data_IF_297174249764
#
_entry.id   IF_297174249764
#
_cell.length_a   1.000
_cell.length_b   1.000
_cell.length_c   1.000
_cell.angle_alpha   90.00
_cell.angle_beta   90.00
_cell.angle_gamma   90.00
#
_symmetry.space_group_name_H-M   'P 1'
#
loop_
_entity.id
_entity.type
_entity.pdbx_description
1 polymer ?
#
# COMPACT_ATOMS: atom_id res chain seq x y z
N UNK A 1 -8.11 25.33 65.18
CA UNK A 1 -7.58 24.04 65.22
C UNK A 1 -8.48 23.08 65.11
N UNK A 2 -8.32 22.52 64.11
CA UNK A 2 -10.13 21.42 63.87
C UNK A 2 -9.79 21.07 62.12
N UNK A 3 -8.63 20.65 61.75
CA UNK A 3 -8.57 20.45 60.21
C UNK A 3 -9.50 19.25 59.43
N UNK A 4 -9.70 20.53 58.37
CA UNK A 4 -10.44 20.05 57.03
C UNK A 4 -9.73 18.73 56.47
N UNK A 5 -10.29 17.43 56.34
CA UNK A 5 -9.96 16.57 55.51
C UNK A 5 -11.19 16.61 54.75
N UNK A 6 -10.42 17.05 53.32
CA UNK A 6 -11.16 16.99 52.18
C UNK A 6 -10.47 16.06 51.79
N UNK A 7 -10.97 14.67 51.54
CA UNK A 7 -10.47 13.37 50.83
C UNK A 7 -10.51 14.27 49.36
N UNK A 8 -9.23 14.02 48.38
CA UNK A 8 -9.27 14.36 46.67
C UNK A 8 -10.43 12.84 46.14
N UNK A 9 -11.41 14.14 45.86
CA UNK A 9 -12.63 13.30 44.94
C UNK A 9 -11.43 12.80 43.99
N UNK A 10 -11.78 11.24 43.47
CA UNK A 10 -11.17 10.18 42.71
C UNK A 10 -11.90 10.74 41.64
N UNK A 11 -10.57 11.10 40.37
CA UNK A 11 -10.73 11.38 39.20
C UNK A 11 -12.19 10.55 38.75
N UNK A 12 -13.35 11.98 38.64
CA UNK A 12 -14.17 11.63 37.47
C UNK A 12 -13.76 10.44 36.04
N UNK A 13 -13.99 9.63 36.04
CA UNK A 13 -13.38 8.79 35.00
C UNK A 13 -14.11 9.60 33.53
N UNK A 14 -13.21 10.36 32.69
CA UNK A 14 -13.84 11.35 31.30
C UNK A 14 -14.23 10.00 30.80
N UNK A 15 -15.59 9.48 30.74
CA UNK A 15 -16.15 8.78 29.79
C UNK A 15 -15.51 9.28 28.20
N UNK A 16 -14.83 8.11 27.66
CA UNK A 16 -14.11 8.66 26.70
C UNK A 16 -15.29 8.77 25.25
N UNK A 17 -14.80 9.60 24.62
CA UNK A 17 -16.00 11.16 23.69
C UNK A 17 -15.77 10.06 23.00
N UNK A 18 -16.67 9.75 22.02
CA UNK A 18 -16.60 8.84 20.54
C UNK A 18 -17.08 10.47 19.47
N UNK A 19 -15.98 10.36 18.54
CA UNK A 19 -15.49 11.62 17.74
C UNK A 19 -16.23 10.87 16.47
N UNK A 20 -17.67 11.82 15.48
CA UNK A 20 -18.10 11.08 14.51
C UNK A 20 -16.81 11.11 13.33
N UNK A 21 -17.32 10.40 12.62
CA UNK A 21 -16.20 10.33 10.93
C UNK A 21 -17.39 10.26 9.68
N UNK A 22 -17.58 11.29 9.33
CA UNK A 22 -18.54 11.33 8.50
C UNK A 22 -17.89 11.94 6.86
N UNK A 23 -18.14 11.71 5.58
CA UNK A 23 -17.77 11.70 4.35
C UNK A 23 -18.87 12.67 3.76
N UNK A 24 -18.58 13.81 3.06
CA UNK A 24 -19.26 14.61 2.26
C UNK A 24 -19.14 14.87 0.57
N UNK A 25 -18.09 13.91 0.38
CA UNK A 25 -17.77 13.79 -1.04
C UNK A 25 -18.61 13.29 -2.11
N UNK A 26 -18.98 13.92 -3.50
CA UNK A 26 -20.03 13.10 -4.69
C UNK A 26 -18.65 12.11 -5.81
N UNK A 27 -19.80 11.46 -6.27
CA UNK A 27 -19.01 10.51 -7.17
C UNK A 27 -19.00 11.57 -8.53
N UNK A 28 -19.43 12.24 -8.94
CA UNK A 28 -19.52 12.80 -10.08
C UNK A 28 -18.37 13.80 -10.34
N UNK A 29 -17.58 14.68 -8.39
CA UNK A 29 -16.44 14.95 -8.49
C UNK A 29 -15.52 13.99 -9.15
N UNK A 30 -15.54 12.71 -8.22
CA UNK A 30 -14.71 12.14 -8.48
C UNK A 30 -14.14 11.47 -9.79
N UNK A 31 -15.39 11.12 -10.60
CA UNK A 31 -15.39 10.84 -12.08
C UNK A 31 -14.73 11.97 -13.06
N UNK A 32 -15.15 12.85 -12.71
CA UNK A 32 -14.54 13.90 -13.58
C UNK A 32 -12.89 13.61 -13.16
N UNK A 33 -12.53 13.69 -12.33
CA UNK A 33 -11.15 13.79 -11.58
C UNK A 33 -10.36 12.57 -12.67
N UNK A 34 -11.25 11.55 -12.22
CA UNK A 34 -10.18 10.15 -13.21
C UNK A 34 -10.46 10.08 -14.31
N UNK A 35 -11.66 11.01 -15.47
CA UNK A 35 -11.47 10.96 -16.64
C UNK A 35 -9.98 11.84 -16.95
N UNK A 36 -9.89 13.01 -16.82
CA UNK A 36 -8.96 13.65 -16.75
C UNK A 36 -7.47 12.62 -16.37
N UNK A 37 -7.23 12.44 -15.29
CA UNK A 37 -6.19 11.65 -14.83
C UNK A 37 -6.06 10.38 -15.95
N UNK A 38 -7.02 9.80 -16.15
CA UNK A 38 -6.91 8.77 -17.30
C UNK A 38 -6.59 8.79 -18.51
N UNK A 39 -6.76 10.14 -18.98
CA UNK A 39 -6.72 10.60 -20.54
C UNK A 39 -4.68 10.91 -19.86
N UNK A 40 -4.57 12.11 -19.00
CA UNK A 40 -2.83 12.53 -19.20
C UNK A 40 -2.39 11.02 -18.71
N UNK A 41 -2.62 10.08 -18.04
CA UNK A 41 -2.19 8.44 -17.95
C UNK A 41 -1.67 7.91 -19.34
N UNK A 42 -2.62 8.06 -20.24
CA UNK A 42 -2.89 7.21 -21.62
C UNK A 42 -1.49 7.82 -22.04
N UNK A 43 -1.62 9.20 -22.35
CA UNK A 43 -0.76 9.55 -23.31
C UNK A 43 1.12 9.53 -22.37
N UNK A 44 0.80 9.74 -20.98
CA UNK A 44 2.39 9.41 -20.28
C UNK A 44 2.75 7.85 -19.90
N UNK A 45 1.92 6.85 -20.89
CA UNK A 45 2.46 5.52 -20.49
C UNK A 45 2.33 4.65 -18.94
N UNK A 46 1.56 5.51 -18.34
CA UNK A 46 1.36 5.10 -16.87
C UNK A 46 1.84 5.99 -15.84
N UNK A 47 3.29 6.59 -16.19
CA UNK A 47 3.83 7.29 -15.11
C UNK A 47 3.42 8.37 -14.94
N UNK A 48 1.89 9.07 -14.72
CA UNK A 48 1.15 9.83 -13.84
C UNK A 48 0.55 9.00 -12.59
N UNK A 49 0.28 7.76 -13.02
CA UNK A 49 -0.43 6.71 -12.16
C UNK A 49 -0.28 7.40 -10.41
N UNK A 50 1.09 7.59 -9.70
CA UNK A 50 1.31 8.11 -8.80
C UNK A 50 0.92 9.52 -8.99
N UNK A 51 0.63 9.96 -9.15
CA UNK A 51 0.26 12.13 -9.18
C UNK A 51 -1.21 11.63 -9.27
N UNK A 52 -2.43 10.60 -10.08
CA UNK A 52 -3.42 10.54 -10.37
C UNK A 52 -3.94 10.06 -8.80
N UNK A 53 -3.35 8.61 -8.72
CA UNK A 53 -3.57 8.22 -6.82
C UNK A 53 -3.88 9.25 -6.20
N UNK A 54 -2.62 10.03 -5.90
CA UNK A 54 -2.74 11.15 -4.86
C UNK A 54 -3.67 11.79 -5.13
N UNK A 55 -3.83 12.90 -5.83
CA UNK A 55 -5.31 13.85 -5.82
C UNK A 55 -6.68 13.13 -5.71
N UNK A 56 -6.65 11.79 -6.41
CA UNK A 56 -7.97 10.77 -5.42
C UNK A 56 -7.93 10.76 -3.79
N UNK A 57 -6.71 10.87 -2.95
CA UNK A 57 -6.35 10.06 -2.10
C UNK A 57 -6.65 11.93 -1.41
N UNK A 58 -6.17 13.29 -1.72
CA UNK A 58 -6.17 14.41 -1.08
C UNK A 58 -7.74 14.58 -1.49
N UNK A 59 -8.42 14.34 -2.21
CA UNK A 59 -9.73 14.49 -2.41
C UNK A 59 -10.73 13.99 -1.34
N UNK A 60 -10.30 12.84 -1.66
CA UNK A 60 -11.13 12.07 0.09
C UNK A 60 -10.92 12.58 1.03
N UNK A 61 -9.89 12.76 1.24
CA UNK A 61 -9.48 13.25 2.63
C UNK A 61 -9.83 14.71 3.25
N UNK A 62 -9.86 15.27 1.88
CA UNK A 62 -10.38 16.75 1.69
C UNK A 62 -11.87 17.13 1.98
N UNK A 63 -12.66 16.06 1.69
CA UNK A 63 -13.88 15.88 2.30
C UNK A 63 -14.20 14.49 3.41
N UNK A 64 -13.73 14.75 3.87
CA UNK A 64 -13.60 13.48 5.15
C UNK A 64 -13.64 14.70 6.56
N UNK A 65 -14.96 14.52 7.60
CA UNK A 65 -15.21 15.11 8.58
C UNK A 65 -14.95 14.51 9.59
N UNK A 66 -14.14 14.99 10.75
CA UNK A 66 -13.80 14.02 12.14
C UNK A 66 -14.34 15.25 13.33
N UNK A 67 -15.60 15.05 13.41
CA UNK A 67 -16.03 15.90 14.60
C UNK A 67 -16.87 17.05 13.99
N UNK A 68 -17.01 16.62 12.68
CA UNK A 68 -17.88 17.89 11.86
C UNK A 68 -16.34 19.25 11.28
N UNK A 69 -15.50 18.68 11.55
CA UNK A 69 -14.07 19.88 11.14
C UNK A 69 -13.89 18.86 9.76
N UNK A 70 -13.41 19.57 8.82
CA UNK A 70 -12.83 19.07 7.81
C UNK A 70 -11.27 18.60 8.08
N UNK A 71 -10.85 18.00 7.41
CA UNK A 71 -9.10 17.25 7.32
C UNK A 71 -9.21 18.27 6.13
N UNK A 72 -7.84 19.53 6.43
CA UNK A 72 -7.52 20.11 5.88
C UNK A 72 -6.09 19.47 4.66
N UNK A 73 -6.07 19.68 3.73
CA UNK A 73 -5.43 19.41 2.78
C UNK A 73 -4.26 20.70 2.70
N UNK A 74 -2.94 20.27 3.38
CA UNK A 74 -1.70 21.60 3.76
C UNK A 74 -1.27 21.39 1.52
N UNK A 75 -1.08 22.29 1.19
CA UNK A 75 0.24 22.43 0.01
C UNK A 75 1.17 22.38 0.68
N UNK A 76 2.10 21.06 0.35
CA UNK A 76 3.37 20.98 1.00
C UNK A 76 4.45 21.29 -0.58
N UNK A 77 5.54 21.26 -0.03
CA UNK A 77 6.69 22.03 -0.58
C UNK A 77 7.01 20.79 -1.57
N UNK A 78 7.24 20.93 -2.90
CA UNK A 78 7.54 20.01 -3.98
C UNK A 78 8.74 19.73 -4.22
N UNK A 79 9.75 18.80 -4.08
CA UNK A 79 11.21 18.76 -3.83
C UNK A 79 10.89 17.74 -5.46
N UNK A 80 12.11 17.65 -6.79
CA UNK A 80 11.91 17.23 -7.59
C UNK A 80 13.01 15.71 -7.54
N UNK A 81 13.35 15.97 -6.23
CA UNK A 81 14.78 15.18 -6.00
C UNK A 81 14.45 13.48 -6.33
N UNK A 82 13.48 13.19 -5.29
CA UNK A 82 12.80 11.23 -5.89
C UNK A 82 12.75 11.42 -7.25
N UNK A 83 11.96 12.31 -7.93
CA UNK A 83 12.17 12.05 -9.86
C UNK A 83 13.16 12.01 -10.26
N UNK A 84 14.13 13.21 -10.18
CA UNK A 84 15.21 13.21 -10.71
C UNK A 84 16.04 11.84 -10.18
N UNK A 85 16.24 11.26 -9.39
CA UNK A 85 16.77 10.28 -8.94
C UNK A 85 16.39 8.97 -9.79
N UNK A 86 15.16 8.80 -9.53
CA UNK A 86 14.21 7.62 -10.45
C UNK A 86 14.90 8.00 -11.86
N UNK A 87 14.74 9.05 -12.57
CA UNK A 87 15.42 9.06 -14.13
C UNK A 87 16.39 9.01 -14.01
N UNK A 88 17.60 9.21 -13.23
CA UNK A 88 19.00 8.99 -13.12
C UNK A 88 19.03 7.73 -13.20
N UNK A 89 18.64 6.77 -12.63
CA UNK A 89 18.66 5.47 -11.90
C UNK A 89 18.23 4.93 -13.40
N UNK A 90 17.30 5.10 -13.85
CA UNK A 90 16.67 4.35 -14.96
C UNK A 90 17.98 5.00 -16.31
N UNK A 91 18.23 6.14 -16.58
CA UNK A 91 19.16 6.65 -17.56
C UNK A 91 20.01 5.46 -16.85
N UNK A 92 20.96 5.51 -16.22
CA UNK A 92 21.86 4.75 -15.52
C UNK A 92 21.64 3.44 -15.95
N UNK A 93 20.83 2.55 -15.60
CA UNK A 93 20.29 0.85 -16.06
C UNK A 93 20.67 0.94 -17.61
N UNK A 94 19.85 1.79 -18.43
CA UNK A 94 19.77 1.71 -20.22
C UNK A 94 21.08 2.16 -20.57
N UNK A 95 21.80 2.91 -19.88
CA UNK A 95 23.52 2.91 -20.16
C UNK A 95 24.13 1.76 -20.24
N UNK A 96 24.21 0.97 -18.82
CA UNK A 96 24.89 0.08 -18.89
C UNK A 96 24.14 -1.09 -19.76
N UNK A 97 22.91 -1.02 -19.98
CA UNK A 97 22.03 -2.64 -21.32
C UNK A 97 22.66 -2.21 -22.24
N UNK A 98 22.75 -0.78 -22.62
CA UNK A 98 22.86 -0.41 -24.33
C UNK A 98 24.65 -0.19 -24.76
N UNK A 99 24.94 0.31 -23.54
CA UNK A 99 26.41 0.85 -24.04
C UNK A 99 27.59 -0.13 -23.13
N UNK A 100 28.19 -0.84 -24.05
CA UNK A 100 29.38 -2.10 -23.31
C UNK A 100 30.37 -1.02 -22.34
N UNK A 101 29.90 0.69 -22.36
CA UNK A 101 30.86 1.60 -21.47
C UNK A 101 29.72 1.94 -20.18
N UNK A 102 28.98 1.24 -20.08
CA UNK A 102 28.08 2.03 -18.67
C UNK A 102 28.52 1.36 -17.21
N UNK A 103 28.08 1.95 -16.31
CA UNK A 103 28.48 1.35 -14.85
C UNK A 103 28.10 -0.24 -14.98
N UNK A 104 28.53 -0.91 -14.77
CA UNK A 104 28.06 -2.24 -14.00
C UNK A 104 26.98 -2.62 -13.67
N UNK A 105 25.96 -3.46 -13.98
CA UNK A 105 24.66 -3.54 -13.41
C UNK A 105 24.51 -4.02 -12.04
N UNK A 106 25.55 -4.42 -11.63
CA UNK A 106 25.53 -4.76 -9.98
C UNK A 106 25.76 -3.26 -8.81
N UNK A 107 26.38 -2.42 -10.00
CA UNK A 107 26.32 -0.80 -9.14
C UNK A 107 25.00 -0.34 -9.58
N UNK A 108 24.41 -0.53 -10.77
CA UNK A 108 23.21 -0.17 -10.58
C UNK A 108 22.33 -0.55 -9.76
N UNK A 109 21.85 -1.73 -9.70
CA UNK A 109 21.32 -2.51 -8.78
C UNK A 109 21.46 -1.92 -6.92
N UNK A 110 22.40 -1.77 -7.08
CA UNK A 110 23.16 -1.32 -5.55
C UNK A 110 22.78 -0.34 -5.33
N UNK A 111 22.94 0.95 -6.28
CA UNK A 111 22.09 2.06 -6.26
C UNK A 111 20.60 2.33 -6.02
N UNK A 112 20.38 1.46 -6.92
CA UNK A 112 18.48 1.27 -6.98
C UNK A 112 18.38 0.67 -5.49
N UNK A 113 18.84 -0.33 -4.75
CA UNK A 113 18.96 -0.35 -3.19
C UNK A 113 18.45 0.28 -2.00
N UNK A 114 19.79 1.47 -2.50
CA UNK A 114 20.40 2.11 -1.48
C UNK A 114 19.24 3.50 -1.94
N UNK A 115 19.07 4.20 -2.95
CA UNK A 115 17.80 4.97 -3.10
C UNK A 115 15.81 4.83 -2.94
N UNK A 116 16.17 3.71 -2.75
CA UNK A 116 14.65 3.29 -2.63
C UNK A 116 14.35 3.70 -1.43
N UNK A 117 14.78 3.07 0.00
CA UNK A 117 14.37 3.51 0.89
C UNK A 117 14.10 5.35 1.24
N UNK A 118 15.14 6.15 0.31
CA UNK A 118 14.79 7.54 0.34
C UNK A 118 13.88 7.99 -0.49
N UNK A 119 13.47 7.58 -1.65
CA UNK A 119 12.22 7.70 -2.21
C UNK A 119 10.88 7.88 -1.57
N UNK A 120 11.28 6.15 -0.76
CA UNK A 120 9.68 6.04 -0.16
C UNK A 120 9.23 7.05 1.17
N UNK A 121 10.27 7.22 1.53
CA UNK A 121 10.62 8.18 2.77
C UNK A 121 9.83 9.47 2.56
N UNK A 122 10.63 10.25 1.57
CA UNK A 122 10.19 11.36 0.75
C UNK A 122 8.40 11.31 0.89
N UNK A 123 7.93 10.19 -0.19
CA UNK A 123 7.04 10.14 -0.64
C UNK A 123 5.90 9.66 0.91
N UNK A 124 5.95 9.27 1.29
CA UNK A 124 5.59 8.86 2.74
C UNK A 124 5.22 10.43 3.73
N UNK A 125 6.50 11.07 3.66
CA UNK A 125 6.06 12.84 4.37
C UNK A 125 5.77 13.27 3.93
N UNK A 126 5.43 13.41 2.29
CA UNK A 126 4.96 14.19 1.72
C UNK A 126 3.24 13.71 1.86
N UNK A 127 3.19 12.66 1.72
CA UNK A 127 1.45 12.32 1.90
C UNK A 127 0.91 12.26 3.19
N UNK A 128 1.45 12.67 4.16
CA UNK A 128 1.33 12.77 5.74
C UNK A 128 1.39 14.15 6.09
N UNK A 129 2.50 15.05 5.60
CA UNK A 129 2.48 16.41 6.03
C UNK A 129 1.71 17.04 5.19
N UNK A 130 0.84 16.40 4.09
CA UNK A 130 -0.18 17.36 3.79
C UNK A 130 -1.68 16.87 4.09
N UNK A 131 -1.69 16.75 5.11
CA UNK A 131 -2.94 16.65 6.24
C UNK A 131 -2.57 17.15 7.83
N UNK A 132 -3.83 18.15 7.66
CA UNK A 132 -3.97 19.00 8.82
C UNK A 132 -5.53 18.95 9.58
N UNK A 133 -5.72 18.83 10.74
CA UNK A 133 -6.80 18.41 11.19
C UNK A 133 -7.01 19.53 12.62
N UNK A 134 -7.86 20.63 12.85
CA UNK A 134 -8.02 21.35 13.92
C UNK A 134 -6.69 21.97 14.39
N UNK A 135 -6.08 22.39 13.37
CA UNK A 135 -5.13 23.40 13.58
C UNK A 135 -3.62 22.21 13.52
N UNK A 136 -3.95 20.76 13.79
CA UNK A 136 -2.94 20.15 14.03
C UNK A 136 -2.48 19.41 12.93
N UNK A 137 -0.64 19.74 12.91
CA UNK A 137 -0.32 19.15 11.64
C UNK A 137 -0.12 17.63 11.65
N UNK A 138 -0.24 16.91 10.78
CA UNK A 138 0.56 15.41 10.89
C UNK A 138 1.72 15.45 10.33
N UNK A 139 2.92 15.00 10.95
CA UNK A 139 4.40 15.21 10.37
C UNK A 139 4.83 13.81 10.50
N UNK A 140 5.80 13.41 9.46
CA UNK A 140 6.42 12.01 9.07
C UNK A 140 7.60 12.82 9.25
N UNK A 141 8.25 12.35 10.58
CA UNK A 141 9.79 12.90 10.72
C UNK A 141 10.23 11.77 11.78
N UNK A 142 10.91 10.47 11.01
CA UNK A 142 11.70 9.60 11.62
C UNK A 142 13.08 9.81 10.98
N UNK A 143 14.24 10.13 11.40
CA UNK A 143 15.42 9.94 10.75
C UNK A 143 16.11 9.17 9.90
N UNK A 144 16.87 9.49 8.52
CA UNK A 144 17.24 8.33 8.35
C UNK A 144 17.73 7.09 8.63
N UNK A 145 18.66 7.16 9.46
CA UNK A 145 19.21 6.36 10.26
C UNK A 145 17.65 5.14 10.45
N UNK A 146 16.64 5.36 11.13
CA UNK A 146 16.01 4.80 11.21
C UNK A 146 14.83 4.21 9.83
N UNK A 147 14.60 4.75 8.88
CA UNK A 147 14.57 4.31 7.70
C UNK A 147 15.20 3.52 7.24
N UNK A 148 16.44 3.77 7.12
CA UNK A 148 17.62 2.41 6.60
C UNK A 148 17.71 1.46 7.21
N UNK A 149 17.54 1.33 8.77
CA UNK A 149 17.06 0.24 9.17
C UNK A 149 16.32 -0.53 9.05
N UNK A 150 14.79 0.19 9.20
CA UNK A 150 13.93 -0.55 8.77
C UNK A 150 13.88 -1.43 7.27
N UNK A 151 14.40 -0.69 6.80
CA UNK A 151 14.79 -1.31 5.15
C UNK A 151 15.97 -2.60 4.84
N UNK A 152 16.46 -2.97 6.04
CA UNK A 152 17.52 -4.02 5.51
C UNK A 152 17.41 -5.36 4.69
N UNK A 153 15.67 -6.25 4.95
CA UNK A 153 15.44 -6.66 4.37
C UNK A 153 15.28 -6.51 2.47
N UNK A 154 15.18 -5.17 1.98
CA UNK A 154 15.65 -4.70 0.91
C UNK A 154 16.99 -4.85 0.45
N UNK A 155 17.78 -4.37 1.68
CA UNK A 155 19.56 -4.37 1.41
C UNK A 155 20.17 -5.82 1.49
N UNK A 156 19.52 -6.43 1.94
CA UNK A 156 19.96 -7.88 1.93
C UNK A 156 19.66 -8.54 0.44
N UNK A 157 18.56 -8.04 -0.01
CA UNK A 157 17.65 -8.66 -1.63
C UNK A 157 18.95 -8.25 -2.07
N UNK A 158 19.22 -7.06 -2.51
CA UNK A 158 19.71 -6.10 -3.22
C UNK A 158 21.66 -6.74 -3.61
N UNK A 159 22.11 -6.93 -1.80
CA UNK A 159 23.17 -7.28 -1.40
C UNK A 159 23.63 -8.65 -2.37
N UNK A 160 22.02 -9.75 -2.13
CA UNK A 160 22.35 -11.03 -2.34
C UNK A 160 21.82 -11.12 -3.93
N UNK A 161 21.09 -10.29 -4.16
CA UNK A 161 21.27 -10.17 -6.19
C UNK A 161 22.51 -9.60 -6.92
N UNK A 162 23.04 -8.75 -6.21
CA UNK A 162 24.06 -8.28 -7.14
C UNK A 162 25.30 -9.20 -7.62
N UNK A 163 25.82 -9.88 -7.34
CA UNK A 163 26.83 -10.95 -8.22
C UNK A 163 25.97 -11.97 -8.47
N UNK A 164 24.47 -12.03 -8.71
CA UNK A 164 24.04 -13.36 -9.33
C UNK A 164 23.50 -12.74 -10.75
N UNK A 165 23.04 -11.53 -10.26
CA UNK A 165 22.51 -10.52 -11.60
C UNK A 165 23.25 -10.89 -13.11
N UNK A 166 24.36 -10.86 -12.97
CA UNK A 166 25.32 -10.81 -14.46
C UNK A 166 25.13 -12.27 -15.11
N UNK A 167 25.42 -13.38 -14.09
CA UNK A 167 25.27 -14.65 -14.10
C UNK A 167 24.13 -15.42 -14.55
N UNK A 168 23.24 -14.43 -13.97
CA UNK A 168 21.74 -15.23 -14.50
C UNK A 168 20.89 -14.22 -15.96
N UNK A 169 22.06 -13.58 -16.33
CA UNK A 169 21.82 -12.10 -18.04
C UNK A 169 22.69 -13.34 -18.30
N UNK A 170 23.54 -13.96 -18.66
CA UNK A 170 24.13 -14.84 -19.68
C UNK A 170 24.19 -16.04 -19.77
N UNK A 171 23.59 -16.62 -18.67
CA UNK A 171 23.01 -17.72 -18.44
C UNK A 171 21.38 -17.48 -19.66
N UNK A 172 20.84 -16.51 -19.15
CA UNK A 172 19.26 -16.08 -20.46
C UNK A 172 19.95 -15.70 -21.58
N UNK A 173 20.96 -15.48 -21.97
CA UNK A 173 21.11 -15.55 -23.23
C UNK A 173 21.81 -16.63 -24.09
N UNK A 174 22.06 -17.88 -23.19
CA UNK A 174 22.75 -19.03 -23.99
C UNK A 174 21.78 -20.06 -23.39
N UNK A 175 20.27 -20.56 -23.76
CA UNK A 175 19.56 -20.98 -22.89
C UNK A 175 19.83 -23.08 -23.20
N UNK A 176 20.55 -22.83 -23.84
CA UNK A 176 20.90 -24.46 -24.07
C UNK A 176 21.63 -25.50 -23.29
N UNK A 177 22.52 -24.03 -22.82
CA UNK A 177 23.75 -24.57 -21.25
C UNK A 177 22.83 -24.63 -19.93
N UNK A 178 21.34 -24.20 -19.86
CA UNK A 178 20.73 -24.31 -18.61
C UNK A 178 20.39 -25.85 -18.54
N UNK A 179 21.30 -26.44 -17.80
CA UNK A 179 20.77 -27.80 -17.26
C UNK A 179 20.30 -27.28 -15.75
N UNK A 180 18.59 -27.39 -15.91
CA UNK A 180 17.88 -27.34 -14.37
C UNK A 180 18.03 -29.15 -14.15
N UNK A 181 18.90 -29.20 -13.33
CA UNK A 181 18.86 -30.71 -12.14
C UNK A 181 17.44 -30.29 -10.95
N UNK A 182 17.35 -31.34 -10.27
CA UNK A 182 16.10 -31.31 -9.03
C UNK A 182 16.43 -30.20 -8.04
N UNK A 183 18.03 -30.41 -7.97
CA UNK A 183 18.61 -29.74 -7.00
C UNK A 183 18.75 -27.94 -7.05
N UNK A 184 19.01 -27.85 -8.30
CA UNK A 184 19.13 -26.41 -8.92
C UNK A 184 17.84 -25.84 -8.75
N UNK A 185 16.97 -26.38 -9.44
CA UNK A 185 14.91 -26.52 -9.20
C UNK A 185 14.63 -25.99 -7.76
N UNK A 186 15.20 -27.10 -6.68
CA UNK A 186 14.58 -27.26 -5.44
C UNK A 186 15.51 -25.51 -4.69
N UNK A 187 16.89 -25.06 -5.31
CA UNK A 187 17.49 -23.92 -4.72
C UNK A 187 16.96 -22.73 -5.09
N UNK A 188 16.53 -22.69 -6.19
CA UNK A 188 15.73 -21.59 -7.03
C UNK A 188 14.13 -21.39 -6.24
N UNK A 189 13.45 -22.39 -6.09
CA UNK A 189 12.38 -22.66 -5.45
C UNK A 189 12.59 -21.98 -3.88
N UNK A 190 13.78 -22.59 -2.83
CA UNK A 190 14.18 -22.12 -2.00
C UNK A 190 14.28 -20.27 -1.78
N UNK A 191 15.52 -20.08 -2.90
CA UNK A 191 15.64 -18.29 -3.09
C UNK A 191 14.28 -17.50 -2.93
N UNK A 192 12.91 -18.43 -4.29
CA UNK A 192 12.19 -17.51 -4.38
C UNK A 192 11.22 -17.29 -2.89
N UNK A 193 10.96 -18.18 -2.19
CA UNK A 193 10.45 -18.57 -0.25
C UNK A 193 11.42 -17.45 0.16
N UNK A 194 12.11 -16.73 0.30
CA UNK A 194 13.25 -16.47 0.90
C UNK A 194 13.27 -15.22 0.83
N UNK A 195 12.93 -14.64 -0.86
CA UNK A 195 12.95 -13.77 -1.12
C UNK A 195 11.42 -13.07 -0.80
N UNK A 196 10.89 -13.70 -1.12
CA UNK A 196 9.10 -13.26 -0.90
C UNK A 196 8.79 -13.25 0.51
N UNK A 197 9.48 -13.76 1.31
CA UNK A 197 9.71 -13.62 2.63
C UNK A 197 10.24 -12.66 3.38
N UNK A 198 11.42 -11.98 2.75
CA UNK A 198 12.15 -10.71 2.62
C UNK A 198 11.05 -9.77 2.56
N UNK A 199 10.42 -9.77 1.50
CA UNK A 199 9.77 -8.62 0.89
C UNK A 199 8.22 -8.46 1.52
N UNK A 200 7.84 -9.64 2.28
CA UNK A 200 6.68 -9.54 3.23
C UNK A 200 7.23 -8.65 4.72
N UNK A 201 8.78 -9.16 4.79
CA UNK A 201 9.08 -8.46 6.11
C UNK A 201 9.48 -7.17 6.06
N UNK A 202 9.64 -6.52 4.91
CA UNK A 202 9.97 -4.90 4.39
C UNK A 202 8.56 -4.13 4.16
N UNK A 203 7.46 -4.96 4.12
CA UNK A 203 6.48 -4.08 3.82
C UNK A 203 5.57 -4.15 5.07
N UNK A 204 5.93 -5.35 6.18
CA UNK A 204 5.43 -5.15 7.58
C UNK A 204 6.44 -3.86 7.73
N UNK A 205 7.64 -3.58 7.78
CA UNK A 205 7.77 -2.50 8.67
C UNK A 205 8.26 -1.09 8.08
N UNK A 206 8.05 -1.43 6.49
CA UNK A 206 7.39 0.25 5.89
C UNK A 206 5.68 0.52 6.55
N UNK A 207 4.65 -0.49 6.19
CA UNK A 207 3.73 -0.05 7.24
C UNK A 207 4.08 0.21 8.99
N UNK A 208 4.80 -0.31 9.68
CA UNK A 208 5.17 -0.08 11.11
C UNK A 208 5.72 1.44 11.01
N UNK A 209 6.29 1.44 9.94
CA UNK A 209 7.25 2.96 10.41
C UNK A 209 6.62 4.07 9.80
N UNK A 210 5.37 3.91 8.42
CA UNK A 210 4.85 4.85 8.18
C UNK A 210 3.43 5.32 9.64
N UNK A 211 3.43 4.48 10.00
CA UNK A 211 2.30 5.01 11.35
C UNK A 211 3.31 5.58 12.76
N UNK A 212 4.47 4.81 13.22
CA UNK A 212 4.74 4.80 14.47
C UNK A 212 5.45 5.96 13.88
N UNK A 213 6.43 6.34 12.61
CA UNK A 213 7.16 7.61 12.40
C UNK A 213 6.10 8.88 12.02
N UNK A 214 5.13 8.93 12.00
CA UNK A 214 3.93 10.19 12.37
C UNK A 214 3.54 10.60 13.95
N UNK A 215 3.64 11.99 13.52
CA UNK A 215 3.48 12.77 14.90
C UNK A 215 1.68 13.25 14.31
N UNK A 216 1.17 13.57 15.02
CA UNK A 216 0.18 14.41 15.04
C UNK A 216 -0.34 15.46 16.44
N UNK A 217 -0.02 16.73 15.77
CA UNK A 217 0.05 18.19 17.09
C UNK A 217 1.06 17.51 17.63
N UNK A 218 2.21 17.07 17.22
CA UNK A 218 3.47 17.11 18.36
C UNK A 218 3.46 15.14 18.71
N UNK A 219 2.25 14.97 18.78
CA UNK A 219 2.08 13.21 19.74
C UNK A 219 2.59 12.07 19.03
N UNK A 220 3.06 11.43 19.73
CA UNK A 220 3.92 10.22 18.67
C UNK A 220 2.41 9.30 18.78
N UNK A 221 2.91 8.63 17.51
CA UNK A 221 1.38 7.69 16.98
C UNK A 221 2.39 6.57 17.32
N UNK A 222 1.53 5.57 18.04
CA UNK A 222 1.53 4.02 18.59
C UNK A 222 1.15 3.27 17.60
N UNK A 223 0.73 2.06 17.41
CA UNK A 223 0.26 1.11 16.60
C UNK A 223 0.94 -0.87 17.28
N UNK A 224 -0.33 -1.23 17.63
CA UNK A 224 -0.24 -2.41 18.24
C UNK A 224 0.27 -3.78 17.30
N UNK A 225 0.28 -3.60 15.95
CA UNK A 225 0.51 -4.51 14.52
C UNK A 225 1.71 -5.32 15.02
N UNK A 226 1.10 -6.73 14.84
CA UNK A 226 2.41 -7.99 15.10
C UNK A 226 2.79 -8.12 13.64
N UNK A 227 4.06 -8.57 13.37
CA UNK A 227 4.20 -9.08 12.01
C UNK A 227 3.89 -10.56 12.01
N UNK A 228 3.53 -11.69 12.77
CA UNK A 228 2.97 -12.90 12.55
C UNK A 228 1.12 -12.34 12.25
N UNK A 229 0.33 -11.27 12.17
CA UNK A 229 -0.83 -11.19 12.21
C UNK A 229 -0.42 -11.14 10.59
N UNK A 230 0.15 -9.94 10.49
CA UNK A 230 0.66 -9.37 8.70
C UNK A 230 0.62 -10.48 8.02
N UNK A 231 1.99 -11.52 8.36
CA UNK A 231 2.14 -12.67 7.62
C UNK A 231 1.18 -13.87 7.26
N UNK A 232 0.20 -14.17 8.56
CA UNK A 232 -0.88 -14.80 8.16
C UNK A 232 -2.18 -13.82 7.40
N UNK A 233 -2.30 -12.52 7.06
CA UNK A 233 -3.05 -12.06 5.93
C UNK A 233 -2.65 -12.45 4.71
N UNK A 234 -1.03 -12.31 4.58
CA UNK A 234 -0.46 -12.35 3.21
C UNK A 234 -0.90 -14.22 3.04
N UNK A 235 -0.60 -15.06 3.77
CA UNK A 235 -0.28 -16.77 3.58
C UNK A 235 -2.10 -16.93 3.06
N UNK A 236 -2.97 -16.40 4.15
CA UNK A 236 -3.68 -16.56 3.77
C UNK A 236 -4.67 -15.93 2.13
N UNK A 237 -4.18 -14.95 1.76
CA UNK A 237 -4.36 -14.26 0.58
C UNK A 237 -3.58 -15.43 -0.53
N UNK A 238 -2.70 -15.61 -0.18
CA UNK A 238 -1.53 -16.43 -0.83
C UNK A 238 -2.37 -17.88 -1.65
N UNK A 239 -2.68 -18.57 -0.33
CA UNK A 239 -4.32 -19.86 -0.17
C UNK A 239 -5.29 -19.47 -0.96
N UNK A 240 -5.99 -18.18 -0.87
CA UNK A 240 -7.06 -18.12 -1.47
C UNK A 240 -6.92 -17.87 -2.97
N UNK A 241 -6.12 -17.15 -3.35
CA UNK A 241 -5.44 -17.06 -4.94
C UNK A 241 -5.17 -18.34 -5.37
N UNK A 242 -4.43 -19.17 -4.85
CA UNK A 242 -4.01 -20.24 -5.22
C UNK A 242 -4.97 -21.00 -5.58
N UNK A 243 -6.58 -21.27 -4.37
CA UNK A 243 -7.05 -22.57 -4.45
C UNK A 243 -8.40 -21.78 -5.25
N UNK A 244 -8.92 -20.02 -5.42
CA UNK A 244 -10.08 -19.76 -5.95
C UNK A 244 -9.91 -19.57 -7.53
N UNK A 245 -8.34 -19.35 -7.88
CA UNK A 245 -7.56 -18.56 -9.43
C UNK A 245 -7.14 -19.49 -9.67
N UNK A 246 -5.86 -19.59 -8.93
CA UNK A 246 -4.61 -20.34 -10.03
C UNK A 246 -5.38 -21.66 -10.03
N UNK A 247 -5.69 -22.78 -8.93
CA UNK A 247 -6.18 -24.12 -9.57
C UNK A 247 -7.26 -24.64 -10.21
N UNK A 248 -8.29 -23.54 -10.11
CA UNK A 248 -9.21 -23.43 -11.44
C UNK A 248 -8.98 -23.53 -13.04
N UNK A 249 -7.92 -22.36 -12.94
CA UNK A 249 -7.09 -21.99 -14.18
C UNK A 249 -6.59 -23.12 -15.07
N UNK A 250 -5.84 -24.06 -14.06
CA UNK A 250 -4.40 -24.79 -13.95
C UNK A 250 -5.71 -26.11 -14.96
N UNK A 251 -6.80 -26.29 -13.84
CA UNK A 251 -7.33 -27.80 -14.10
C UNK A 251 -8.34 -27.41 -15.48
N UNK A 252 -8.87 -25.98 -15.68
CA UNK A 252 -9.74 -25.78 -17.02
C UNK A 252 -8.61 -26.56 -18.40
N UNK A 253 -7.31 -25.41 -18.22
CA UNK A 253 -6.22 -25.81 -18.81
C UNK A 253 -6.15 -27.08 -19.13
N UNK A 254 -5.69 -28.06 -18.30
CA UNK A 254 -5.43 -29.31 -18.05
C UNK A 254 -6.86 -29.92 -18.81
N UNK A 255 -7.96 -30.14 -18.41
CA UNK A 255 -9.20 -30.64 -19.04
C UNK A 255 -9.05 -30.28 -20.61
N UNK A 256 -8.97 -28.69 -21.44
CA UNK A 256 -8.98 -28.37 -22.92
C UNK A 256 -7.46 -28.81 -23.69
N UNK A 257 -6.49 -28.69 -22.90
CA UNK A 257 -4.84 -28.96 -23.99
C UNK A 257 -4.11 -30.07 -23.51
N UNK A 258 -4.62 -30.78 -22.24
CA UNK A 258 -3.89 -32.23 -21.88
C UNK A 258 -3.15 -31.62 -20.80
N UNK A 259 -2.44 -30.84 -20.84
CA UNK A 259 -0.98 -30.22 -20.41
C UNK A 259 -1.64 -29.13 -19.43
N UNK A 260 -0.48 -29.50 -18.13
CA UNK A 260 -0.37 -28.08 -17.54
C UNK A 260 0.03 -27.20 -17.80
N UNK A 261 1.24 -27.18 -18.24
CA UNK A 261 2.68 -26.64 -19.04
C UNK A 261 2.89 -25.92 -20.03
N UNK A 262 1.36 -26.44 -20.70
CA UNK A 262 1.59 -26.52 -22.32
C UNK A 262 2.50 -26.68 -23.47
N UNK A 263 2.98 -27.92 -22.80
CA UNK A 263 3.99 -28.75 -23.70
C UNK A 263 3.04 -29.43 -24.68
N UNK A 264 4.04 -29.29 -26.09
CA UNK A 264 3.41 -29.72 -27.21
C UNK A 264 2.19 -28.74 -28.23
N UNK A 265 2.27 -27.60 -27.68
CA UNK A 265 1.49 -26.37 -28.30
C UNK A 265 2.65 -25.64 -29.15
N UNK A 266 1.82 -24.95 -30.37
CA UNK A 266 2.90 -24.27 -31.07
C UNK A 266 2.93 -23.23 -30.33
N UNK A 267 3.92 -22.30 -30.49
CA UNK A 267 4.69 -20.85 -29.25
C UNK A 267 3.41 -19.64 -29.49
N UNK A 268 2.71 -19.69 -30.39
CA UNK A 268 1.98 -18.78 -30.41
C UNK A 268 0.38 -19.29 -29.78
N UNK A 269 0.14 -20.51 -29.74
CA UNK A 269 -1.34 -20.80 -29.07
C UNK A 269 -0.75 -20.88 -27.72
N UNK A 270 0.46 -21.24 -27.15
CA UNK A 270 1.32 -21.58 -25.82
C UNK A 270 1.11 -19.74 -25.15
N UNK A 271 1.51 -19.03 -26.55
CA UNK A 271 1.66 -17.15 -25.95
C UNK A 271 0.04 -17.45 -25.26
N UNK A 272 -0.87 -17.38 -26.35
CA UNK A 272 -2.19 -17.05 -25.80
C UNK A 272 -3.08 -17.30 -24.66
N UNK A 273 -2.66 -18.76 -24.87
CA UNK A 273 -3.16 -19.45 -23.78
C UNK A 273 -2.49 -19.31 -22.18
N UNK A 274 -1.21 -18.50 -21.88
CA UNK A 274 -0.62 -18.11 -21.33
C UNK A 274 -1.47 -16.53 -21.07
N UNK A 275 -1.81 -15.87 -21.90
CA UNK A 275 -2.42 -14.71 -21.89
C UNK A 275 -3.51 -14.87 -21.26
N UNK A 276 -4.36 -15.96 -21.83
CA UNK A 276 -5.88 -15.87 -21.36
C UNK A 276 -6.04 -16.47 -19.87
N UNK A 277 -4.65 -17.50 -19.58
CA UNK A 277 -4.70 -18.24 -17.99
C UNK A 277 -4.54 -16.67 -17.08
N UNK A 278 -3.70 -15.90 -17.44
CA UNK A 278 -3.08 -15.25 -16.47
C UNK A 278 -4.37 -13.92 -16.13
N UNK A 279 -4.99 -13.18 -17.47
CA UNK A 279 -5.77 -12.83 -17.44
C UNK A 279 -6.74 -13.38 -16.07
N UNK A 280 -7.30 -14.48 -16.50
CA UNK A 280 -8.18 -15.22 -15.88
C UNK A 280 -7.86 -15.41 -14.62
N UNK A 281 -7.16 -15.66 -14.26
CA UNK A 281 -6.17 -15.73 -12.27
C UNK A 281 -6.33 -14.11 -11.92
N UNK A 282 -6.31 -13.54 -13.03
CA UNK A 282 -6.12 -11.57 -12.24
C UNK A 282 -7.56 -11.60 -12.20
N UNK A 283 -8.41 -12.05 -13.12
CA UNK A 283 -9.98 -11.66 -12.72
C UNK A 283 -10.75 -12.80 -11.60
N UNK A 284 -10.45 -13.99 -11.27
CA UNK A 284 -10.63 -14.76 -10.44
C UNK A 284 -10.07 -14.46 -9.17
N UNK A 285 -8.82 -13.76 -8.90
CA UNK A 285 -8.10 -13.42 -7.89
C UNK A 285 -8.84 -11.77 -7.15
N UNK A 286 -10.17 -11.88 -7.72
CA UNK A 286 -10.85 -10.72 -7.33
C UNK A 286 -11.45 -10.62 -5.92
N UNK A 287 -11.97 -11.65 -5.36
CA UNK A 287 -12.32 -12.13 -4.37
C UNK A 287 -11.21 -12.09 -3.31
N UNK A 288 -10.41 -12.86 -3.12
CA UNK A 288 -9.19 -13.07 -2.29
C UNK A 288 -8.33 -11.71 -2.34
N UNK A 289 -8.22 -11.05 -3.38
CA UNK A 289 -7.85 -9.47 -3.13
C UNK A 289 -8.52 -8.38 -2.52
N UNK A 290 -9.94 -8.73 -2.75
CA UNK A 290 -10.51 -7.73 -2.03
C UNK A 290 -10.95 -8.46 -0.21
N UNK A 291 -10.88 -9.42 -0.11
CA UNK A 291 -10.53 -9.79 1.26
C UNK A 291 -9.72 -9.35 1.86
N UNK A 292 -8.16 -9.48 0.83
CA UNK A 292 -6.92 -8.82 1.51
C UNK A 292 -6.81 -7.52 1.65
N UNK A 293 -7.49 -7.24 0.94
CA UNK A 293 -7.81 -5.12 1.34
C UNK A 293 -8.36 -4.93 2.72
N UNK A 294 -9.44 -5.88 2.83
CA UNK A 294 -10.33 -5.86 4.08
C UNK A 294 -9.68 -5.98 5.35
N UNK A 295 -8.67 -7.17 5.30
CA UNK A 295 -7.94 -7.46 6.23
C UNK A 295 -6.93 -6.24 6.82
N UNK A 296 -6.15 -6.09 5.71
CA UNK A 296 -5.13 -4.75 5.82
C UNK A 296 -5.93 -3.67 6.21
N UNK A 297 -6.98 -3.38 6.17
CA UNK A 297 -7.35 -2.01 6.81
C UNK A 297 -7.65 -2.22 7.81
N UNK A 298 -8.56 -3.30 8.40
CA UNK A 298 -8.51 -3.72 9.78
C UNK A 298 -7.21 -3.66 10.58
N UNK A 299 -6.48 -3.57 10.08
CA UNK A 299 -5.06 -4.22 10.81
C UNK A 299 -4.03 -3.21 10.82
N UNK A 300 -4.26 -2.07 9.86
CA UNK A 300 -3.81 -0.95 9.74
C UNK A 300 -4.05 0.13 10.88
N UNK A 301 -5.33 -0.22 10.56
CA UNK A 301 -6.15 0.77 11.67
C UNK A 301 -7.02 0.70 13.22
N UNK A 302 -6.62 -0.91 13.31
CA UNK A 302 -6.85 -1.42 14.60
C UNK A 302 -5.80 -1.08 15.88
N UNK A 303 -5.93 -0.65 17.20
CA UNK A 303 -5.25 -0.58 18.12
C UNK A 303 -3.72 0.98 17.61
N UNK A 304 -4.60 1.76 17.01
CA UNK A 304 -3.93 2.93 16.97
C UNK A 304 -3.44 4.21 17.71
N UNK A 305 -2.92 3.88 18.41
CA UNK A 305 -3.17 5.70 19.32
C UNK A 305 -2.16 6.63 19.07
N UNK A 306 -2.64 7.83 19.62
CA UNK A 306 -1.65 9.10 18.96
C UNK A 306 -1.96 9.86 20.23
N UNK A 307 -0.75 9.43 21.27
CA UNK A 307 -0.27 9.86 22.61
C UNK A 307 -1.33 9.34 23.85
N UNK A 308 -1.80 10.59 24.45
CA UNK A 308 -2.61 10.25 25.16
C UNK A 308 -4.33 11.26 25.31
N UNK A 309 -4.44 11.11 23.63
CA UNK A 309 -5.19 12.07 23.05
C UNK A 309 -6.42 11.62 22.19
N UNK A 310 -6.06 10.45 21.57
CA UNK A 310 -7.31 9.51 20.77
C UNK A 310 -6.48 7.93 20.47
N UNK A 311 -7.61 7.58 20.51
CA UNK A 311 -7.34 5.64 19.91
C UNK A 311 -8.54 5.39 18.88
N UNK A 312 -8.01 4.94 18.15
CA UNK A 312 -8.33 4.55 16.60
C UNK A 312 -8.83 3.29 16.99
N UNK A 313 -9.41 2.23 16.65
CA UNK A 313 -10.05 1.14 16.03
C UNK A 313 -10.84 1.01 15.07
N UNK A 314 -10.76 -0.01 14.55
CA UNK A 314 -11.59 -0.49 13.61
C UNK A 314 -12.28 -1.88 13.34
N UNK A 315 -13.67 -1.46 13.62
CA UNK A 315 -15.01 -2.37 13.56
C UNK A 315 -15.64 -2.70 12.50
N UNK A 316 -14.41 -3.05 11.21
CA UNK A 316 -14.51 -3.46 9.80
C UNK A 316 -14.92 -4.64 9.63
N UNK A 317 -16.65 -5.32 9.41
CA UNK A 317 -16.85 -6.55 8.73
C UNK A 317 -15.90 -7.11 7.43
N UNK A 318 -15.16 -7.90 7.96
CA UNK A 318 -14.20 -8.15 6.48
C UNK A 318 -14.79 -8.44 5.37
N UNK A 319 -15.84 -10.00 5.80
CA UNK A 319 -16.65 -10.41 4.82
C UNK A 319 -17.43 -9.50 4.34
N UNK A 320 -18.44 -8.74 4.94
CA UNK A 320 -18.84 -7.77 3.73
C UNK A 320 -18.46 -6.86 3.25
N UNK A 321 -17.62 -6.39 3.68
CA UNK A 321 -16.61 -5.34 3.04
C UNK A 321 -16.12 -5.80 1.46
N UNK A 322 -15.32 -7.54 1.97
CA UNK A 322 -14.56 -7.97 0.95
C UNK A 322 -15.90 -8.16 -0.60
N UNK A 323 -16.67 -8.81 0.08
CA UNK A 323 -17.92 -8.58 -0.70
C UNK A 323 -18.85 -7.43 -1.47
N UNK A 324 -18.76 -6.42 -0.70
CA UNK A 324 -18.91 -5.08 -1.27
C UNK A 324 -17.75 -4.69 -2.62
N UNK A 325 -16.44 -4.97 -1.98
CA UNK A 325 -14.98 -4.80 -2.84
C UNK A 325 -15.26 -5.73 -4.36
N UNK A 326 -15.41 -6.64 -4.19
CA UNK A 326 -15.73 -7.57 -5.15
C UNK A 326 -16.79 -7.04 -6.21
N UNK A 327 -17.72 -7.17 -5.75
CA UNK A 327 -18.91 -6.69 -6.53
C UNK A 327 -18.74 -5.56 -7.27
N UNK A 328 -17.72 -4.15 -6.58
CA UNK A 328 -17.54 -3.33 -7.23
C UNK A 328 -16.75 -3.59 -8.17
N UNK A 329 -15.79 -4.04 -8.14
CA UNK A 329 -14.69 -4.86 -9.26
C UNK A 329 -15.16 -4.90 -10.17
N UNK A 330 -16.26 -6.38 -10.11
CA UNK A 330 -16.67 -6.94 -11.32
C UNK A 330 -17.97 -5.65 -12.04
N UNK A 331 -18.62 -4.90 -11.25
CA UNK A 331 -19.34 -3.91 -12.08
C UNK A 331 -18.11 -2.91 -12.77
N UNK A 332 -17.40 -2.38 -12.31
CA UNK A 332 -15.65 -2.11 -13.13
C UNK A 332 -15.62 -2.40 -14.14
N UNK A 333 -15.42 -3.69 -14.25
CA UNK A 333 -14.86 -4.22 -15.24
C UNK A 333 -15.89 -4.58 -16.40
N UNK A 334 -17.10 -4.86 -16.17
CA UNK A 334 -18.20 -5.00 -16.86
C UNK A 334 -18.78 -3.99 -17.40
N UNK A 335 -18.51 -2.65 -16.51
CA UNK A 335 -18.98 -1.20 -17.16
C UNK A 335 -17.66 -0.26 -17.82
N UNK A 336 -16.41 -1.01 -18.56
CA UNK A 336 -15.03 -0.84 -18.76
C UNK A 336 -15.42 0.69 -17.93
N UNK A 337 -14.97 0.91 -16.59
CA UNK A 337 -14.37 1.81 -15.55
C UNK A 337 -15.89 2.52 -15.50
N UNK A 338 -16.60 2.79 -16.02
CA UNK A 338 -17.81 3.93 -16.25
C UNK A 338 -17.94 4.07 -14.28
N UNK A 339 -18.10 2.74 -13.93
CA UNK A 339 -18.72 3.16 -12.25
C UNK A 339 -17.48 2.79 -11.46
N UNK A 340 -16.46 2.90 -11.75
CA UNK A 340 -14.91 2.73 -11.18
C UNK A 340 -15.00 4.32 -9.84
N UNK A 341 -16.07 5.33 -9.89
CA UNK A 341 -15.73 6.60 -9.15
C UNK A 341 -17.15 6.30 -7.68
N UNK A 342 -17.90 5.24 -8.40
CA UNK A 342 -18.62 5.18 -7.39
C UNK A 342 -18.13 4.00 -6.37
N UNK A 343 -17.36 2.67 -7.34
CA UNK A 343 -17.05 1.99 -6.50
C UNK A 343 -16.25 2.07 -5.55
N UNK A 344 -14.66 3.32 -5.72
CA UNK A 344 -14.45 4.07 -4.61
C UNK A 344 -15.03 4.74 -3.62
N UNK A 345 -15.76 5.38 -3.64
CA UNK A 345 -16.78 6.00 -2.43
C UNK A 345 -17.56 5.36 -1.56
N UNK A 346 -18.01 3.84 -2.67
CA UNK A 346 -18.72 2.99 -1.54
C UNK A 346 -17.36 2.54 -0.64
N UNK A 347 -16.03 2.63 -1.21
CA UNK A 347 -15.26 1.25 -0.51
C UNK A 347 -14.94 2.58 0.19
N UNK A 348 -14.72 4.00 0.43
CA UNK A 348 -13.93 4.82 1.36
C UNK A 348 -15.05 4.99 2.48
N UNK A 349 -16.26 5.17 1.82
CA UNK A 349 -17.53 5.82 2.95
C UNK A 349 -17.09 4.23 3.93
N UNK A 350 -17.40 2.90 3.31
CA UNK A 350 -17.82 1.74 4.23
C UNK A 350 -16.25 1.47 5.40
N UNK A 351 -15.18 1.74 4.47
CA UNK A 351 -13.67 2.09 5.49
C UNK A 351 -14.16 3.22 6.71
N UNK A 352 -14.52 4.59 6.51
CA UNK A 352 -14.72 5.43 7.18
C UNK A 352 -15.78 5.10 8.03
N UNK A 353 -16.90 4.97 8.04
CA UNK A 353 -18.17 3.81 8.84
C UNK A 353 -17.05 3.03 10.09
N UNK A 354 -16.47 2.46 9.42
CA UNK A 354 -15.67 0.93 10.80
C UNK A 354 -14.99 2.13 11.48
N UNK A 355 -14.59 3.24 11.14
CA UNK A 355 -13.90 3.76 11.97
C UNK A 355 -14.40 3.97 13.12
N UNK A 356 -13.89 3.82 14.46
CA UNK A 356 -13.86 3.72 15.76
C UNK A 356 -12.85 4.94 16.86
N UNK A 357 -13.13 6.65 16.61
CA UNK A 357 -11.72 7.23 17.35
C UNK A 357 -12.89 7.51 18.54
N UNK A 358 -12.14 7.15 19.59
CA UNK A 358 -11.98 7.37 21.31
C UNK A 358 -11.30 8.80 21.23
N UNK A 359 -12.01 9.89 22.03
CA UNK A 359 -11.06 10.63 22.65
C UNK A 359 -10.80 10.54 24.24
N UNK A 360 -9.01 10.97 23.99
CA UNK A 360 -8.55 10.30 25.53
C UNK A 360 -8.84 11.40 26.50
N UNK A 361 -8.03 11.40 27.81
CA UNK A 361 -8.44 12.20 28.89
C UNK A 361 -7.40 13.94 28.54
N UNK A 362 -6.07 13.48 27.45
CA UNK A 362 -5.35 14.84 27.02
C UNK A 362 -6.34 15.62 26.42
N UNK A 363 -7.27 15.55 25.16
CA UNK A 363 -8.14 15.97 24.66
C UNK A 363 -7.80 16.40 23.36
N UNK A 364 -8.70 16.80 22.23
CA UNK A 364 -8.33 17.30 21.11
C UNK A 364 -8.55 19.42 21.16
N UNK A 365 -7.80 19.69 20.74
CA UNK A 365 -7.85 21.37 20.86
C UNK A 365 -9.20 22.05 20.22
N UNK A 366 -10.15 23.00 21.45
CA UNK A 366 -11.20 23.08 20.67
C UNK A 366 -11.64 23.73 19.17
N UNK A 367 -12.74 23.30 18.94
CA UNK A 367 -13.47 23.55 17.55
C UNK A 367 -12.62 25.01 17.55
N UNK A 368 -12.40 25.15 15.80
CA UNK A 368 -12.01 26.49 15.84
C UNK A 368 -13.39 27.12 15.32
N UNK A 369 -13.74 28.33 15.98
CA UNK A 369 -15.39 29.00 15.62
C UNK A 369 -15.52 28.90 14.08
N UNK A 370 -16.49 29.56 13.64
CA UNK A 370 -17.00 29.43 12.42
C UNK A 370 -16.17 30.85 12.02
N UNK A 371 -15.61 30.76 10.69
CA UNK A 371 -14.81 31.81 10.18
C UNK A 371 -16.91 33.08 10.22
N UNK A 372 -16.76 34.02 10.17
CA UNK A 372 -17.54 35.08 10.32
C UNK A 372 -17.56 34.73 8.88
N UNK A 373 -19.19 34.85 7.82
CA UNK A 373 -19.52 34.63 6.74
C UNK A 373 -19.14 36.40 6.06
N UNK A 374 -18.27 35.78 5.10
CA UNK A 374 -18.09 36.92 4.20
C UNK A 374 -18.56 37.91 3.47
#
# INVERSE_FOLDING_TARGET
>A
MGDGHHAPARDSATTPHALTVAFTGRADEVRARWRRDLWINLVLGGLYTPVARRHVALYLASRTLVDGEPVEAVPVRKSPWPAIVLVALYIAARVAQEFDHGPPLPLVVIAGVLLLPYVWGVAVGRSVDALRWRGMDCRFSPGWRRIYAESWPLLLLGCAWAPWAPLVADAADRPETLRLDATALSLIVAAVVLALGLLLRLGFQWQRLRITGTRVGGHAVQWDGRFAEYARIWAGTAAAVALTAVLPVVLVRHALLGSFTLQGLDPERAAIAWTAGILLVWILSVPARAWHAARLFRFAWSGVRVGGIARVDCALDVRRHARLRAVNAWRTLLTAGARRAEAVLQDYRAKLASLRVEELAGGFPARHPPAPPL
#
